data_IF_940086019732
#
_entry.id   IF_940086019732
#
_cell.length_a   1.000
_cell.length_b   1.000
_cell.length_c   1.000
_cell.angle_alpha   90.00
_cell.angle_beta   90.00
_cell.angle_gamma   90.00
#
_symmetry.space_group_name_H-M   'P 1'
#
loop_
_entity.id
_entity.type
_entity.pdbx_description
1 polymer ?
#
# COMPACT_ATOMS: atom_id res chain seq x y z
N UNK A 1 3.25 -33.20 6.27
CA UNK A 1 3.87 -32.76 5.34
C UNK A 1 3.89 -31.26 5.13
N UNK A 2 2.31 -30.52 4.67
CA UNK A 2 2.02 -29.29 4.58
C UNK A 2 3.11 -28.25 5.92
N UNK A 3 2.63 -28.40 7.20
CA UNK A 3 3.27 -27.51 7.65
C UNK A 3 4.85 -28.18 7.93
N UNK A 4 5.01 -29.08 7.69
CA UNK A 4 6.63 -29.54 8.26
C UNK A 4 7.42 -29.49 7.30
N UNK A 5 7.30 -29.23 6.16
CA UNK A 5 8.20 -28.54 4.98
C UNK A 5 7.71 -27.11 4.57
N UNK A 6 6.74 -26.79 4.66
CA UNK A 6 6.57 -25.57 3.60
C UNK A 6 5.63 -24.25 4.67
N UNK A 7 5.81 -24.77 6.05
CA UNK A 7 5.31 -23.86 7.37
C UNK A 7 4.13 -23.38 6.93
N UNK A 8 2.91 -24.14 6.20
CA UNK A 8 1.38 -23.56 6.09
C UNK A 8 0.40 -23.93 6.76
N UNK A 9 -0.53 -23.59 7.16
CA UNK A 9 -2.03 -24.13 7.76
C UNK A 9 -2.65 -24.99 6.19
N UNK A 10 -3.25 -25.85 6.65
CA UNK A 10 -4.11 -26.63 5.95
C UNK A 10 -5.40 -26.39 5.90
N UNK A 11 -6.16 -26.13 4.96
CA UNK A 11 -7.58 -26.06 5.16
C UNK A 11 -8.36 -26.98 4.92
N UNK A 12 -9.07 -27.95 5.83
CA UNK A 12 -9.60 -29.43 6.44
C UNK A 12 -10.80 -29.44 4.99
N UNK A 13 -11.77 -27.98 4.92
CA UNK A 13 -12.61 -27.99 4.19
C UNK A 13 -12.83 -27.44 2.79
N UNK A 14 -12.34 -27.63 2.05
CA UNK A 14 -12.37 -27.26 0.86
C UNK A 14 -12.71 -28.29 -0.48
N UNK A 15 -13.34 -27.54 -1.98
CA UNK A 15 -13.03 -28.20 -2.84
C UNK A 15 -12.27 -28.65 -3.80
N UNK A 16 -12.36 -29.48 -5.00
CA UNK A 16 -11.12 -28.84 -5.70
C UNK A 16 -10.01 -27.80 -5.43
N UNK A 17 -10.49 -26.90 -5.57
CA UNK A 17 -9.73 -25.58 -4.98
C UNK A 17 -9.71 -25.11 -3.62
N UNK A 18 -8.72 -24.32 -3.26
CA UNK A 18 -9.01 -23.62 -2.09
C UNK A 18 -10.25 -22.51 -1.99
N UNK A 19 -10.46 -22.10 -0.61
CA UNK A 19 -11.76 -21.06 -0.50
C UNK A 19 -11.33 -20.00 -0.84
N UNK A 20 -10.24 -19.35 -0.97
CA UNK A 20 -9.37 -18.34 -1.33
C UNK A 20 -9.60 -17.32 0.10
N UNK A 21 -10.46 -17.26 0.98
CA UNK A 21 -11.04 -16.52 2.02
C UNK A 21 -9.76 -15.65 2.54
N UNK A 22 -8.74 -16.74 2.98
CA UNK A 22 -7.67 -15.75 3.58
C UNK A 22 -7.09 -14.84 2.47
N UNK A 23 -6.71 -15.23 1.82
CA UNK A 23 -6.23 -14.27 0.09
C UNK A 23 -7.12 -12.71 0.24
N UNK A 24 -8.49 -13.24 0.05
CA UNK A 24 -9.20 -12.14 0.28
C UNK A 24 -9.35 -11.37 1.48
N UNK A 25 -8.99 -11.90 2.94
CA UNK A 25 -9.13 -11.01 3.73
C UNK A 25 -7.81 -10.43 3.67
N UNK A 26 -6.77 -10.66 3.31
CA UNK A 26 -5.12 -10.25 3.11
C UNK A 26 -5.51 -8.84 2.21
N UNK A 27 -5.78 -9.04 1.60
CA UNK A 27 -6.16 -8.16 0.48
C UNK A 27 -7.08 -7.05 0.43
N UNK A 28 -7.62 -7.44 1.39
CA UNK A 28 -8.74 -5.73 2.26
C UNK A 28 -8.16 -5.45 3.12
N UNK A 29 -7.66 -5.72 4.17
CA UNK A 29 -6.50 -5.51 4.87
C UNK A 29 -5.35 -4.75 3.85
N UNK A 30 -4.86 -5.20 2.95
CA UNK A 30 -4.47 -4.19 2.30
C UNK A 30 -4.65 -3.34 1.50
N UNK A 31 -5.87 -2.90 0.96
CA UNK A 31 -6.84 -2.10 0.33
C UNK A 31 -6.83 -0.92 1.41
N UNK A 32 -7.65 -1.20 2.55
CA UNK A 32 -7.81 -0.53 3.59
C UNK A 32 -6.37 0.21 3.99
N UNK A 33 -5.25 -0.18 4.33
CA UNK A 33 -4.37 0.32 4.36
C UNK A 33 -3.74 1.61 3.34
N UNK A 34 -3.87 1.05 2.34
CA UNK A 34 -3.93 1.68 1.03
C UNK A 34 -4.77 2.69 0.62
N UNK A 35 -5.86 2.91 1.58
CA UNK A 35 -6.84 3.81 1.27
C UNK A 35 -6.49 4.88 2.34
N UNK A 36 -6.26 4.35 3.55
CA UNK A 36 -5.56 5.34 4.57
C UNK A 36 -4.43 6.23 4.05
N UNK A 37 -3.20 5.79 3.50
CA UNK A 37 -2.19 6.18 2.93
C UNK A 37 -2.57 7.13 1.77
N UNK A 38 -3.41 6.98 0.88
CA UNK A 38 -3.87 7.74 -0.15
C UNK A 38 -4.29 9.04 -0.09
N UNK A 39 -5.76 8.47 1.35
CA UNK A 39 -6.09 9.91 2.01
C UNK A 39 -4.91 10.90 2.77
N UNK A 40 -4.27 10.66 3.44
CA UNK A 40 -2.47 11.20 3.73
C UNK A 40 -1.90 12.11 3.16
N UNK A 41 -1.70 11.27 1.41
CA UNK A 41 -0.75 11.83 0.53
C UNK A 41 -1.74 13.05 -0.17
N UNK A 42 -3.15 12.60 -0.30
CA UNK A 42 -3.88 13.90 -1.16
C UNK A 42 -3.71 15.29 0.42
N UNK A 43 -3.97 15.15 1.61
CA UNK A 43 -4.05 16.28 2.99
C UNK A 43 -2.34 16.43 2.61
N UNK A 44 -1.10 15.64 2.60
CA UNK A 44 0.21 16.18 2.37
C UNK A 44 0.16 17.30 0.93
N UNK A 45 -0.14 16.86 -0.15
CA UNK A 45 -0.16 17.93 -1.35
C UNK A 45 -1.21 18.94 -0.94
N UNK A 46 -2.20 18.82 -0.79
CA UNK A 46 -2.79 20.02 -0.15
C UNK A 46 -2.62 20.71 0.82
N UNK A 47 -1.89 20.26 1.88
CA UNK A 47 -1.19 21.49 2.59
C UNK A 47 -0.12 22.31 1.74
N UNK A 48 0.74 21.43 0.70
CA UNK A 48 1.46 21.94 -0.09
C UNK A 48 1.02 22.83 -0.82
N UNK A 49 0.41 22.48 -1.20
CA UNK A 49 -0.32 23.51 -2.45
C UNK A 49 -0.85 24.98 -1.69
N UNK A 50 -1.61 24.80 -0.37
CA UNK A 50 -1.98 25.61 0.53
C UNK A 50 -0.74 26.37 1.20
N UNK A 51 0.56 26.00 0.82
CA UNK A 51 1.72 26.80 1.75
C UNK A 51 1.66 26.52 3.00
N UNK A 52 1.38 25.53 3.47
CA UNK A 52 1.29 25.34 4.72
C UNK A 52 2.44 24.21 5.58
N UNK A 53 3.05 23.94 4.31
CA UNK A 53 3.92 22.76 4.07
C UNK A 53 5.17 23.31 2.76
N UNK A 54 6.31 23.44 3.03
CA UNK A 54 7.01 23.39 2.25
C UNK A 54 8.01 22.15 1.64
N UNK A 55 8.62 21.98 1.10
CA UNK A 55 9.44 20.84 0.13
C UNK A 55 11.01 21.65 0.73
N UNK A 56 11.80 20.68 1.35
CA UNK A 56 13.32 20.79 1.06
C UNK A 56 14.18 20.68 0.06
N UNK A 57 14.76 21.83 -1.06
CA UNK A 57 15.47 21.82 -2.12
C UNK A 57 16.30 21.01 -1.91
N UNK A 58 17.20 19.96 -2.45
CA UNK A 58 18.14 19.36 -2.84
C UNK A 58 19.20 20.20 -4.22
N UNK A 59 20.55 20.90 -4.33
CA UNK A 59 20.74 21.40 -5.26
C UNK A 59 20.44 20.53 -6.71
N UNK A 60 20.39 19.43 -6.89
CA UNK A 60 20.97 18.49 -8.16
C UNK A 60 19.45 17.75 -8.24
N UNK A 61 18.47 18.62 -8.02
CA UNK A 61 16.85 18.07 -8.17
C UNK A 61 16.23 18.83 -9.13
N UNK A 62 16.15 18.57 -10.03
CA UNK A 62 15.01 19.79 -10.88
C UNK A 62 13.85 18.77 -10.66
N UNK A 63 12.74 20.50 -10.42
CA UNK A 63 11.47 20.16 -10.02
C UNK A 63 10.46 19.66 -11.61
N UNK A 64 10.87 20.96 -12.23
CA UNK A 64 9.96 21.22 -13.86
C UNK A 64 11.55 21.12 -14.82
N UNK A 65 11.16 21.02 -16.36
CA UNK A 65 12.12 21.05 -17.08
C UNK A 65 12.03 22.46 -17.96
N UNK A 66 10.85 23.19 -17.19
CA UNK A 66 10.62 24.22 -18.09
C UNK A 66 10.18 25.70 -17.30
N UNK A 67 10.21 25.15 -16.10
CA UNK A 67 9.80 26.25 -15.05
C UNK A 67 11.19 25.92 -14.10
N UNK A 68 11.91 27.43 -13.84
CA UNK A 68 12.88 27.20 -13.24
C UNK A 68 12.54 27.06 -11.78
#
# INVERSE_FOLDING_TARGET
>A
FIISYFNLYYSIYCTQIQDHDNLCELFDCLARINSTLLDMCVDIWLYISNNLLKLKVVEDEVGSSTMP
#
